data_IF_051349146944
#
_entry.id   IF_051349146944
#
_cell.length_a   1.000
_cell.length_b   1.000
_cell.length_c   1.000
_cell.angle_alpha   90.00
_cell.angle_beta   90.00
_cell.angle_gamma   90.00
#
_symmetry.space_group_name_H-M   'P 1'
#
loop_
_entity.id
_entity.type
_entity.pdbx_description
1 polymer ?
#
# COMPACT_ATOMS: atom_id res chain seq x y z
N UNK A 1 17.52 -19.22 16.38
CA UNK A 1 17.04 -18.91 14.80
C UNK A 1 15.70 -18.97 14.81
N UNK A 2 15.09 -20.05 15.80
CA UNK A 2 13.42 -20.43 16.07
C UNK A 2 13.05 -19.40 17.40
N UNK A 3 13.33 -18.86 17.71
CA UNK A 3 12.94 -17.45 18.73
C UNK A 3 12.86 -15.96 17.89
N UNK A 4 13.94 -15.90 16.93
CA UNK A 4 13.65 -14.77 15.92
C UNK A 4 12.44 -14.69 15.05
N UNK A 5 12.32 -16.12 14.24
CA UNK A 5 10.87 -16.31 13.74
C UNK A 5 9.47 -16.24 14.49
N UNK A 6 9.82 -16.79 15.81
CA UNK A 6 8.60 -16.66 16.75
C UNK A 6 8.36 -15.29 17.43
N UNK A 7 9.71 -14.19 17.32
CA UNK A 7 9.31 -12.71 17.88
C UNK A 7 9.25 -11.99 16.79
N UNK A 8 9.33 -12.56 15.43
CA UNK A 8 8.95 -11.48 14.18
C UNK A 8 8.01 -11.77 13.58
N UNK A 9 6.93 -10.76 13.91
CA UNK A 9 5.21 -10.66 13.46
C UNK A 9 5.46 -10.90 11.73
N UNK A 10 6.45 -10.61 10.91
CA UNK A 10 6.29 -10.49 9.81
C UNK A 10 7.56 -11.38 8.97
N UNK A 11 8.17 -12.68 9.73
CA UNK A 11 9.59 -12.75 9.31
C UNK A 11 9.26 -14.49 9.49
N UNK A 12 8.72 -15.25 8.16
CA UNK A 12 8.58 -16.30 8.04
C UNK A 12 10.24 -17.22 7.83
N UNK A 13 11.12 -16.89 7.40
CA UNK A 13 12.57 -17.27 7.39
C UNK A 13 13.78 -16.27 6.89
N UNK A 14 14.78 -16.92 7.07
CA UNK A 14 15.76 -15.92 7.07
C UNK A 14 16.89 -16.38 6.09
N UNK A 15 18.05 -15.22 5.46
CA UNK A 15 19.45 -15.91 5.02
C UNK A 15 20.07 -16.46 5.79
N UNK A 16 21.25 -17.50 5.35
CA UNK A 16 21.96 -18.10 6.34
C UNK A 16 23.53 -17.57 6.22
N UNK A 17 24.03 -16.81 6.93
CA UNK A 17 25.62 -16.33 6.19
C UNK A 17 26.33 -16.73 6.81
N UNK A 18 27.55 -16.49 6.15
CA UNK A 18 28.91 -16.67 7.46
C UNK A 18 29.70 -15.48 6.84
N UNK A 19 30.08 -14.60 7.84
CA UNK A 19 30.09 -13.27 8.09
C UNK A 19 29.00 -12.54 7.08
N UNK A 20 29.13 -12.18 5.93
CA UNK A 20 28.29 -11.16 4.96
C UNK A 20 27.95 -12.06 4.12
N UNK A 21 28.53 -13.40 3.58
CA UNK A 21 28.38 -14.47 2.23
C UNK A 21 27.27 -14.93 2.97
N UNK A 22 25.92 -14.97 1.52
CA UNK A 22 25.03 -16.33 2.14
C UNK A 22 25.11 -17.02 1.28
N UNK A 23 25.19 -18.48 2.46
CA UNK A 23 25.24 -19.69 2.45
C UNK A 23 24.18 -20.48 2.51
N UNK A 24 22.99 -20.21 2.43
CA UNK A 24 21.38 -20.64 2.85
C UNK A 24 20.56 -19.77 3.10
N UNK A 25 18.96 -20.31 3.34
CA UNK A 25 18.03 -19.64 3.67
C UNK A 25 17.17 -21.33 4.66
N UNK A 26 16.74 -20.68 5.73
CA UNK A 26 16.18 -20.97 6.73
C UNK A 26 14.79 -20.97 6.90
N UNK A 27 13.63 -22.13 6.55
CA UNK A 27 12.47 -20.36 6.80
C UNK A 27 11.90 -21.88 8.52
N UNK A 28 10.46 -21.35 8.63
CA UNK A 28 9.86 -21.69 9.82
C UNK A 28 9.84 -23.34 10.07
N UNK A 29 9.16 -23.79 8.26
CA UNK A 29 8.60 -24.70 8.00
C UNK A 29 10.19 -25.99 8.21
N UNK A 30 11.62 -25.59 7.72
CA UNK A 30 12.36 -25.74 8.36
C UNK A 30 12.96 -26.72 9.25
N UNK A 31 12.72 -25.06 10.47
CA UNK A 31 13.25 -25.12 11.72
C UNK A 31 11.65 -26.58 12.40
N UNK A 32 10.52 -26.43 11.79
CA UNK A 32 9.57 -27.19 12.74
C UNK A 32 10.11 -28.71 12.28
N UNK A 33 10.90 -28.90 11.19
CA UNK A 33 11.42 -30.70 10.57
C UNK A 33 12.29 -30.63 11.31
N UNK A 34 13.18 -29.64 12.15
CA UNK A 34 14.37 -30.40 12.98
C UNK A 34 14.32 -30.56 14.00
N UNK A 35 15.64 -31.28 14.90
CA UNK A 35 15.67 -30.83 16.37
C UNK A 35 16.40 -29.80 16.97
N UNK A 36 15.93 -29.00 17.92
CA UNK A 36 16.34 -28.27 18.25
C UNK A 36 17.93 -27.82 18.78
N UNK A 37 18.67 -28.94 18.43
CA UNK A 37 19.68 -29.03 18.89
C UNK A 37 20.21 -28.90 17.15
N UNK A 38 20.10 -29.40 16.36
CA UNK A 38 20.71 -29.42 15.05
C UNK A 38 21.40 -28.05 14.66
N UNK A 39 22.48 -28.57 14.16
CA UNK A 39 22.95 -27.30 13.52
C UNK A 39 22.56 -26.57 12.49
N UNK A 40 22.60 -25.18 12.26
CA UNK A 40 21.34 -24.25 11.12
C UNK A 40 21.76 -24.82 9.55
N UNK A 41 23.26 -25.25 9.55
CA UNK A 41 23.58 -25.58 8.39
C UNK A 41 22.80 -27.08 7.81
N UNK A 42 22.97 -27.75 8.59
CA UNK A 42 22.12 -28.75 8.45
C UNK A 42 20.73 -29.09 8.36
N UNK A 43 19.78 -27.35 8.75
CA UNK A 43 18.83 -27.81 8.19
C UNK A 43 18.46 -26.45 7.22
N UNK A 44 19.10 -25.46 7.15
CA UNK A 44 18.74 -24.61 5.79
C UNK A 44 19.15 -25.11 3.99
N UNK A 45 17.83 -24.28 3.34
CA UNK A 45 18.72 -25.17 2.03
C UNK A 45 19.64 -24.30 1.67
N UNK A 46 20.72 -24.61 0.78
CA UNK A 46 21.96 -24.60 0.33
C UNK A 46 21.75 -24.31 -0.87
N UNK A 47 20.61 -24.55 -2.00
CA UNK A 47 20.21 -24.25 -3.16
C UNK A 47 19.79 -23.03 -3.31
N UNK A 48 20.29 -21.62 -2.91
CA UNK A 48 19.26 -20.39 -2.63
C UNK A 48 19.16 -19.72 -3.86
N UNK A 49 18.16 -19.43 -4.47
CA UNK A 49 18.04 -18.23 -5.41
C UNK A 49 18.75 -16.95 -5.15
N UNK A 50 19.24 -16.11 -5.29
CA UNK A 50 19.57 -14.65 -5.18
C UNK A 50 19.41 -13.84 -6.42
N UNK A 51 19.31 -12.78 -5.95
CA UNK A 51 18.98 -11.57 -7.14
C UNK A 51 20.68 -10.49 -7.00
N UNK A 52 20.76 -10.13 -7.96
CA UNK A 52 21.48 -8.83 -8.20
C UNK A 52 20.83 -7.82 -7.96
N UNK A 53 21.83 -6.21 -7.12
CA UNK A 53 21.30 -5.32 -7.21
C UNK A 53 20.87 -4.33 -8.34
N UNK A 54 20.97 -5.13 -9.42
CA UNK A 54 20.49 -3.86 -10.64
C UNK A 54 19.10 -4.86 -11.30
N UNK A 55 18.87 -5.80 -10.85
CA UNK A 55 17.70 -6.95 -10.99
C UNK A 55 16.69 -5.72 -10.88
N UNK A 56 15.91 -5.49 -12.44
CA UNK A 56 14.69 -4.99 -11.65
C UNK A 56 13.75 -5.29 -11.29
N UNK A 57 13.00 -4.74 -10.39
CA UNK A 57 11.65 -5.44 -9.69
C UNK A 57 10.98 -6.17 -9.75
N UNK A 58 10.35 -6.06 -11.58
CA UNK A 58 9.66 -6.42 -12.39
C UNK A 58 10.17 -7.93 -12.43
N UNK A 59 11.59 -8.09 -12.60
CA UNK A 59 12.17 -9.41 -13.03
C UNK A 59 12.27 -9.92 -11.79
N UNK A 60 12.55 -9.56 -10.77
CA UNK A 60 12.71 -10.14 -9.56
C UNK A 60 11.36 -10.89 -8.95
N UNK A 61 10.43 -10.10 -8.94
CA UNK A 61 8.71 -10.31 -9.23
C UNK A 61 8.74 -11.68 -9.56
N UNK A 62 8.93 -11.82 -11.14
CA UNK A 62 8.79 -12.98 -11.90
C UNK A 62 9.25 -14.37 -11.43
N UNK A 63 10.68 -13.73 -10.85
CA UNK A 63 11.44 -14.73 -9.89
C UNK A 63 10.84 -15.33 -8.80
N UNK A 64 10.35 -14.66 -7.80
CA UNK A 64 9.78 -14.96 -7.20
C UNK A 64 8.22 -15.68 -7.39
N UNK A 65 7.58 -15.29 -8.07
CA UNK A 65 6.18 -16.04 -8.93
C UNK A 65 6.45 -17.64 -9.42
N UNK A 66 7.58 -17.66 -9.97
CA UNK A 66 7.80 -18.69 -10.43
C UNK A 66 8.04 -19.72 -9.57
N UNK A 67 9.04 -19.76 -8.96
CA UNK A 67 10.06 -19.93 -7.43
C UNK A 67 8.83 -20.31 -6.65
N UNK A 68 8.05 -20.11 -6.80
CA UNK A 68 6.90 -20.16 -4.99
C UNK A 68 7.58 -19.32 -3.66
N UNK A 69 9.06 -19.16 -3.95
CA UNK A 69 9.70 -18.73 -2.94
C UNK A 69 8.78 -17.01 -2.24
N UNK A 70 9.07 -16.75 -0.93
CA UNK A 70 8.18 -15.57 -0.86
C UNK A 70 9.16 -14.38 -0.42
N UNK A 71 10.58 -15.06 -0.43
CA UNK A 71 11.97 -13.97 0.03
C UNK A 71 12.96 -13.93 -0.99
N UNK A 72 13.74 -13.23 -1.88
CA UNK A 72 14.65 -12.92 -2.32
C UNK A 72 15.97 -12.32 -2.25
N UNK A 73 17.08 -12.78 -1.38
CA UNK A 73 18.75 -12.40 -0.99
C UNK A 73 18.68 -11.32 -2.47
N UNK A 74 19.27 -10.34 -1.90
CA UNK A 74 20.33 -9.73 -3.16
C UNK A 74 21.51 -9.72 -2.32
N UNK A 75 22.47 -9.85 -3.95
CA UNK A 75 23.79 -10.09 -2.86
C UNK A 75 24.78 -8.85 -3.88
N UNK A 76 25.68 -8.72 -3.45
CA UNK A 76 26.49 -7.92 -4.08
C UNK A 76 27.34 -8.87 -5.80
N UNK A 77 28.54 -8.58 -5.67
CA UNK A 77 29.33 -8.98 -6.83
C UNK A 77 30.15 -10.23 -5.97
N UNK A 78 30.75 -9.82 -4.78
CA UNK A 78 31.67 -10.50 -4.06
C UNK A 78 30.63 -11.64 -3.25
N UNK A 79 29.12 -11.71 -3.37
CA UNK A 79 28.04 -12.76 -2.87
C UNK A 79 27.77 -12.50 -1.47
N UNK A 80 28.32 -11.30 -0.88
CA UNK A 80 28.01 -10.45 0.09
C UNK A 80 26.45 -9.98 0.37
N UNK A 81 25.36 -10.43 1.12
CA UNK A 81 24.11 -9.54 1.31
C UNK A 81 24.15 -8.53 1.66
N UNK A 82 23.30 -8.13 0.27
CA UNK A 82 22.83 -6.51 1.22
C UNK A 82 21.66 -5.89 0.58
N UNK A 83 20.75 -7.48 1.06
CA UNK A 83 18.90 -6.90 1.24
C UNK A 83 18.49 -8.07 1.20
N UNK A 84 16.93 -8.17 1.31
CA UNK A 84 16.05 -9.00 0.97
C UNK A 84 15.43 -8.42 -0.36
N UNK A 85 14.45 -8.91 -0.75
CA UNK A 85 13.09 -8.88 -1.63
C UNK A 85 12.03 -9.48 -0.99
N UNK A 86 10.90 -9.23 -1.05
CA UNK A 86 9.97 -9.70 -0.49
C UNK A 86 8.77 -10.20 -1.24
N UNK A 87 7.29 -10.54 -1.38
CA UNK A 87 6.43 -10.36 -2.06
C UNK A 87 5.65 -8.60 -1.75
N UNK A 88 5.39 -8.37 -0.58
CA UNK A 88 5.47 -7.10 -0.07
C UNK A 88 5.85 -5.78 -0.50
N UNK A 89 7.28 -6.06 -0.76
CA UNK A 89 8.10 -5.32 -1.91
C UNK A 89 7.90 -5.34 -2.68
N UNK A 90 7.10 -6.21 -3.61
CA UNK A 90 6.69 -6.21 -5.04
C UNK A 90 5.84 -5.33 -4.92
N UNK A 91 4.59 -5.66 -3.87
CA UNK A 91 3.31 -5.14 -3.59
C UNK A 91 3.56 -3.49 -3.67
N UNK A 92 4.28 -3.31 -2.50
CA UNK A 92 4.32 -2.24 -2.95
C UNK A 92 5.00 -1.16 -3.81
N UNK A 93 6.14 -1.52 -4.70
CA UNK A 93 6.22 -1.34 -5.80
C UNK A 93 5.16 -0.82 -6.85
N UNK A 94 4.56 -1.83 -7.27
CA UNK A 94 3.46 -1.97 -7.84
C UNK A 94 2.43 -0.83 -7.45
N UNK A 95 2.25 -0.76 -6.26
CA UNK A 95 0.73 0.54 -5.43
C UNK A 95 1.96 1.90 -5.96
N UNK A 96 3.04 1.87 -5.59
CA UNK A 96 4.06 3.02 -6.05
C UNK A 96 3.82 3.60 -7.34
N UNK A 97 3.90 2.57 -8.39
CA UNK A 97 3.85 3.51 -9.67
C UNK A 97 2.24 3.64 -10.23
N UNK A 98 1.36 2.76 -10.21
CA UNK A 98 -0.11 2.68 -10.05
C UNK A 98 -0.73 3.86 -9.89
N UNK A 99 -0.25 4.88 -8.43
CA UNK A 99 -0.86 6.00 -8.74
C UNK A 99 -0.77 7.04 -9.06
N UNK A 100 0.50 7.45 -9.87
CA UNK A 100 1.16 8.55 -10.13
C UNK A 100 0.26 8.28 -11.97
N UNK A 101 0.14 7.14 -12.33
CA UNK A 101 -0.88 7.30 -12.93
C UNK A 101 -2.14 7.75 -13.05
N UNK A 102 -2.37 7.35 -12.19
CA UNK A 102 -4.16 7.51 -12.10
C UNK A 102 -3.89 8.82 -12.06
N UNK A 103 -3.28 9.60 -10.99
CA UNK A 103 -2.70 11.01 -10.59
C UNK A 103 -3.01 11.91 -12.42
N UNK A 104 -1.88 11.36 -12.70
CA UNK A 104 -1.51 12.11 -14.16
C UNK A 104 -3.01 12.11 -15.53
N UNK A 105 -3.71 10.96 -15.14
CA UNK A 105 -4.69 10.82 -15.92
C UNK A 105 -6.14 11.71 -15.66
N UNK A 106 -6.40 11.72 -14.01
CA UNK A 106 -6.83 12.74 -13.34
C UNK A 106 -6.68 14.08 -13.69
N UNK A 107 -5.39 14.45 -13.81
CA UNK A 107 -4.96 15.81 -13.74
C UNK A 107 -5.21 16.69 -15.54
N UNK A 108 -4.61 15.49 -16.35
CA UNK A 108 -4.70 15.95 -17.91
C UNK A 108 -6.48 15.81 -17.85
N UNK A 109 -7.69 15.35 -17.50
CA UNK A 109 -8.64 15.34 -17.43
C UNK A 109 -8.70 17.02 -16.95
N UNK A 110 -8.55 17.29 -15.65
CA UNK A 110 -9.15 18.75 -15.11
C UNK A 110 -8.62 19.83 -15.94
N UNK A 111 -7.97 19.62 -16.69
CA UNK A 111 -7.05 20.40 -17.71
C UNK A 111 -7.39 20.16 -19.03
N UNK A 112 -8.26 19.40 -19.65
CA UNK A 112 -9.25 19.41 -20.78
C UNK A 112 -10.36 20.43 -20.41
N UNK A 113 -11.21 20.33 -19.20
CA UNK A 113 -12.00 20.51 -18.68
C UNK A 113 -11.83 22.58 -18.39
N UNK A 114 -11.18 22.38 -17.92
CA UNK A 114 -10.54 24.17 -17.22
C UNK A 114 -9.77 24.62 -17.91
N UNK A 115 -9.74 24.51 -19.52
CA UNK A 115 -8.56 25.78 -19.90
C UNK A 115 -8.41 26.61 -19.71
N UNK A 116 -6.85 27.15 -19.40
CA UNK A 116 -6.31 28.85 -18.68
C UNK A 116 -6.23 28.34 -17.15
N UNK A 117 -6.08 26.95 -16.88
CA UNK A 117 -5.99 27.00 -15.55
C UNK A 117 -4.65 26.43 -15.24
N UNK A 118 -3.71 26.66 -14.52
CA UNK A 118 -2.57 25.82 -14.09
C UNK A 118 -2.39 24.71 -13.45
N UNK A 119 -2.35 23.73 -13.74
CA UNK A 119 -2.30 22.79 -12.30
C UNK A 119 -0.97 22.26 -12.38
N UNK A 120 -0.73 22.22 -10.67
CA UNK A 120 0.82 21.68 -10.05
C UNK A 120 0.44 20.45 -9.40
N UNK A 121 1.40 19.58 -9.09
CA UNK A 121 0.89 18.03 -8.73
C UNK A 121 2.12 18.38 -7.81
N UNK A 122 1.65 18.21 -6.23
CA UNK A 122 2.46 17.95 -5.51
C UNK A 122 2.42 16.64 -4.20
N UNK A 123 3.40 15.78 -3.65
CA UNK A 123 3.41 15.25 -2.73
C UNK A 123 3.16 15.36 -0.94
N UNK A 124 2.17 15.48 -0.54
CA UNK A 124 2.61 16.18 1.18
C UNK A 124 1.64 14.83 2.12
N UNK A 125 1.76 15.33 3.00
CA UNK A 125 0.91 14.71 3.77
C UNK A 125 0.15 16.00 3.91
N UNK A 126 -1.40 15.20 3.97
CA UNK A 126 -2.93 16.16 4.66
C UNK A 126 -3.82 15.89 5.64
N UNK A 127 -4.01 16.63 6.34
CA UNK A 127 -5.34 16.25 7.43
C UNK A 127 -6.37 15.73 6.73
N UNK A 128 -6.84 14.73 7.66
CA UNK A 128 -8.02 13.98 7.25
C UNK A 128 -9.41 14.78 7.82
N UNK A 129 -8.66 16.14 9.20
CA UNK A 129 -10.17 16.81 9.18
C UNK A 129 -10.57 17.82 8.02
N UNK A 130 -9.31 18.22 7.26
CA UNK A 130 -9.31 19.26 6.05
C UNK A 130 -10.53 18.70 4.95
N UNK A 131 -10.67 17.16 5.01
CA UNK A 131 -10.67 16.69 3.21
C UNK A 131 -12.12 16.67 3.13
N UNK A 132 -12.99 17.36 2.09
CA UNK A 132 -14.21 17.50 1.80
C UNK A 132 -14.49 15.78 1.15
N UNK A 133 -15.61 14.43 0.78
CA UNK A 133 -15.18 13.67 0.43
C UNK A 133 -16.25 13.74 -0.46
N UNK A 134 -16.04 13.24 -2.42
CA UNK A 134 -16.45 12.93 -2.93
C UNK A 134 -17.47 11.96 -3.42
N UNK A 135 -17.06 11.23 -2.09
CA UNK A 135 -18.20 9.56 -2.22
C UNK A 135 -19.00 9.74 -0.84
N UNK A 136 -20.31 9.09 -1.05
CA UNK A 136 -21.33 8.89 -0.17
C UNK A 136 -20.86 8.01 0.42
N UNK A 137 -20.54 7.02 0.00
CA UNK A 137 -20.83 5.71 0.60
C UNK A 137 -19.52 5.03 0.69
N UNK A 138 -19.40 3.87 1.13
CA UNK A 138 -18.16 2.87 1.60
C UNK A 138 -18.92 1.80 1.90
N UNK A 139 -17.91 0.39 1.57
CA UNK A 139 -18.21 -0.74 1.92
C UNK A 139 -17.12 -1.74 3.40
N UNK A 140 -18.16 -1.70 4.29
CA UNK A 140 -17.92 -2.81 5.19
C UNK A 140 -16.37 -3.53 5.23
N UNK A 141 -16.54 -4.27 4.35
CA UNK A 141 -15.72 -5.56 4.28
C UNK A 141 -14.74 -4.81 3.86
N UNK A 142 -14.43 -4.07 3.08
CA UNK A 142 -13.59 -3.16 2.28
C UNK A 142 -12.27 -2.41 3.89
N UNK A 143 -12.84 -2.18 4.64
CA UNK A 143 -12.32 -1.24 5.84
C UNK A 143 -11.22 -2.54 6.22
N UNK A 144 -11.59 -3.51 6.84
CA UNK A 144 -10.69 -4.42 7.67
C UNK A 144 -9.30 -4.52 6.50
N UNK A 145 -9.76 -4.70 4.97
CA UNK A 145 -8.49 -5.03 4.20
C UNK A 145 -7.30 -3.70 4.02
N UNK A 146 -7.96 -2.39 4.36
CA UNK A 146 -7.32 -1.21 4.29
C UNK A 146 -6.86 -0.63 5.68
N UNK A 147 -7.29 -0.97 6.65
CA UNK A 147 -6.73 -1.17 8.19
C UNK A 147 -5.43 -1.81 8.49
N UNK A 148 -5.19 -3.31 7.84
CA UNK A 148 -4.54 -4.45 7.56
C UNK A 148 -3.10 -2.89 6.23
N UNK A 149 -3.56 -2.78 5.26
CA UNK A 149 -2.30 -2.10 4.50
C UNK A 149 -2.00 -1.00 5.30
N UNK A 150 -3.01 -0.16 5.97
CA UNK A 150 -2.36 0.87 6.89
C UNK A 150 -1.29 0.63 7.58
N UNK A 151 -1.56 -0.56 8.77
CA UNK A 151 -0.94 -1.21 9.86
C UNK A 151 0.54 -1.71 9.27
N UNK A 152 0.89 -2.15 7.95
CA UNK A 152 1.73 -2.49 7.10
C UNK A 152 2.50 -1.48 6.32
N UNK A 153 1.91 -0.52 6.27
CA UNK A 153 3.01 0.62 5.82
C UNK A 153 2.63 0.66 4.04
N UNK A 154 2.06 -0.41 3.88
CA UNK A 154 1.35 -0.69 2.39
C UNK A 154 0.17 -0.07 1.64
N UNK A 155 -0.71 1.52 2.61
CA UNK A 155 -1.57 1.73 1.87
C UNK A 155 -0.89 2.62 0.89
N UNK A 156 -1.83 2.67 -0.37
CA UNK A 156 -1.56 4.11 -1.19
C UNK A 156 -1.48 5.07 -0.72
N UNK A 157 -0.76 6.20 -1.29
CA UNK A 157 -1.24 7.72 -0.87
C UNK A 157 -2.70 7.72 -1.29
N UNK A 158 -3.00 8.76 -0.90
CA UNK A 158 -4.90 9.58 -1.03
C UNK A 158 -4.61 10.37 -2.74
N UNK A 159 -5.44 10.65 -3.51
CA UNK A 159 -5.15 11.23 -4.37
C UNK A 159 -6.26 12.41 -3.78
N UNK A 160 -6.11 13.68 -3.99
CA UNK A 160 -6.52 15.11 -3.49
C UNK A 160 -6.86 16.00 -4.48
N UNK A 161 -7.70 17.10 -4.72
CA UNK A 161 -7.82 17.97 -5.91
C UNK A 161 -7.71 19.34 -4.39
N UNK A 162 -6.48 20.28 -4.54
CA UNK A 162 -6.37 21.70 -4.29
C UNK A 162 -7.45 22.39 -4.69
N UNK A 163 -8.71 23.21 -4.60
CA UNK A 163 -9.50 23.90 -5.35
C UNK A 163 -9.51 25.35 -4.53
N UNK A 164 -8.25 25.44 -3.66
CA UNK A 164 -8.37 26.51 -3.12
C UNK A 164 -7.87 28.19 -3.46
N UNK A 165 -7.46 27.69 -4.63
CA UNK A 165 -6.80 29.14 -5.54
C UNK A 165 -6.32 30.27 -4.29
N UNK A 166 -7.26 31.66 -4.32
CA UNK A 166 -6.39 32.77 -3.32
C UNK A 166 -7.75 32.57 -2.43
N UNK A 167 -8.19 31.66 -2.48
CA UNK A 167 -9.02 31.80 -0.92
C UNK A 167 -8.33 31.54 0.09
N UNK A 168 -8.73 32.35 1.23
CA UNK A 168 -8.32 31.89 2.60
C UNK A 168 -8.21 30.56 3.25
N UNK A 169 -9.63 29.80 3.07
CA UNK A 169 -9.58 28.64 3.44
C UNK A 169 -9.56 27.33 2.38
N UNK A 170 -9.06 26.53 3.34
CA UNK A 170 -8.10 25.38 1.96
C UNK A 170 -10.08 24.77 1.48
N UNK A 171 -9.93 24.07 -0.10
CA UNK A 171 -10.68 23.46 -0.59
C UNK A 171 -10.34 21.99 -0.96
N UNK A 172 -10.27 21.20 -0.14
CA UNK A 172 -9.54 20.03 -0.28
C UNK A 172 -10.62 19.14 -0.89
N UNK A 173 -10.97 18.26 -2.16
CA UNK A 173 -11.56 17.24 -2.36
C UNK A 173 -10.98 16.40 -2.24
N UNK A 174 -10.97 15.04 -1.70
CA UNK A 174 -11.04 13.93 -1.98
C UNK A 174 -11.10 12.82 -2.84
N UNK A 175 -10.59 13.04 -3.93
CA UNK A 175 -10.64 12.53 -5.61
C UNK A 175 -10.46 10.76 -5.49
N UNK A 176 -9.67 10.19 -4.51
CA UNK A 176 -9.25 9.04 -4.33
C UNK A 176 -9.05 8.14 -2.93
N UNK A 177 -9.58 7.23 -2.41
CA UNK A 177 -9.19 7.10 -1.16
C UNK A 177 -10.01 6.94 0.34
N UNK A 178 -11.66 6.92 0.00
CA UNK A 178 -12.46 7.48 0.64
C UNK A 178 -12.53 6.33 1.71
N UNK A 179 -12.18 4.55 1.44
CA UNK A 179 -11.84 3.80 2.36
C UNK A 179 -10.97 4.30 3.00
N UNK A 180 -9.99 4.33 2.63
CA UNK A 180 -8.40 4.75 3.22
C UNK A 180 -8.56 5.90 4.42
N UNK A 181 -9.06 6.63 4.40
CA UNK A 181 -9.60 7.94 5.15
C UNK A 181 -10.14 7.22 6.21
N UNK A 182 -11.39 6.66 6.07
CA UNK A 182 -12.17 5.92 6.99
C UNK A 182 -12.10 5.09 7.80
N UNK A 183 -10.89 4.08 7.07
CA UNK A 183 -9.60 3.08 7.88
C UNK A 183 -8.77 3.92 8.52
N UNK A 184 -8.23 4.91 8.71
CA UNK A 184 -6.88 5.40 8.93
C UNK A 184 -7.72 6.72 10.68
N UNK A 185 -8.75 7.10 10.42
CA UNK A 185 -9.77 7.72 11.19
C UNK A 185 -9.80 7.07 12.71
N UNK A 186 -10.34 5.45 12.18
CA UNK A 186 -10.77 4.87 13.23
C UNK A 186 -9.99 4.05 13.67
N UNK A 187 -8.66 4.41 13.08
CA UNK A 187 -7.06 4.17 13.96
C UNK A 187 -6.52 5.11 14.48
N UNK A 188 -7.24 6.14 14.64
CA UNK A 188 -6.62 7.69 14.94
C UNK A 188 -5.16 8.60 14.49
N UNK A 189 -5.58 7.98 13.08
CA UNK A 189 -4.21 8.67 12.39
C UNK A 189 -4.89 9.90 11.81
N UNK A 190 -4.56 10.90 11.80
CA UNK A 190 -4.81 12.56 11.71
C UNK A 190 -4.47 12.81 10.53
N UNK A 191 -3.40 12.25 9.89
CA UNK A 191 -2.58 12.62 9.02
C UNK A 191 -2.52 11.65 7.53
N UNK A 192 -2.51 11.74 6.58
CA UNK A 192 -2.15 10.78 5.45
C UNK A 192 -1.68 11.70 4.07
N UNK A 193 -0.47 10.68 3.68
CA UNK A 193 0.29 10.72 2.28
C UNK A 193 -0.91 11.08 1.36
N UNK A 194 -0.28 11.99 0.33
CA UNK A 194 -1.93 12.44 -0.30
C UNK A 194 -0.51 13.18 -1.99
N UNK A 195 -1.21 12.63 -2.97
CA UNK A 195 -1.18 13.08 -4.30
C UNK A 195 -1.87 14.21 -4.32
N UNK A 196 -1.33 15.62 -4.59
CA UNK A 196 -2.24 16.73 -4.22
C UNK A 196 -2.20 17.48 -5.84
N UNK A 197 -3.78 17.34 -6.20
CA UNK A 197 -3.43 18.49 -7.50
C UNK A 197 -4.13 19.55 -7.32
N UNK A 198 -2.84 20.64 -7.70
CA UNK A 198 -3.44 22.10 -6.76
C UNK A 198 -3.78 22.47 -8.04
N UNK A 199 -4.99 23.72 -8.20
CA UNK A 199 -5.41 24.46 -9.04
C UNK A 199 -5.06 26.16 -8.82
N UNK A 200 -4.43 26.95 -9.89
CA UNK A 200 -3.96 27.89 -9.49
C UNK A 200 -5.22 29.15 -9.38
N UNK A 201 -6.48 28.79 -9.72
CA UNK A 201 -7.86 29.10 -9.53
C UNK A 201 -8.41 28.75 -8.72
N UNK A 202 -9.82 28.65 -8.11
CA UNK A 202 -10.69 28.01 -7.80
C UNK A 202 -11.81 27.96 -9.14
N UNK A 203 -12.24 26.61 -9.28
CA UNK A 203 -13.08 26.39 -10.64
C UNK A 203 -14.31 25.70 -10.07
N UNK A 204 -15.47 25.30 -10.90
CA UNK A 204 -16.69 24.56 -10.47
C UNK A 204 -16.18 23.08 -10.78
N UNK A 205 -16.23 22.24 -9.79
CA UNK A 205 -15.54 20.62 -9.88
C UNK A 205 -16.86 20.24 -10.05
N UNK A 206 -17.56 19.51 -10.82
CA UNK A 206 -18.76 18.08 -10.89
C UNK A 206 -18.90 17.51 -9.40
N UNK A 207 -17.27 16.79 -9.06
CA UNK A 207 -17.30 16.11 -8.20
C UNK A 207 -17.41 17.22 -6.68
N UNK A 208 -17.04 18.31 -6.59
CA UNK A 208 -17.93 19.64 -5.27
C UNK A 208 -18.99 19.79 -5.55
N UNK A 209 -19.59 19.67 -6.86
CA UNK A 209 -21.30 20.20 -6.99
C UNK A 209 -21.83 18.49 -6.28
N UNK A 210 -21.56 17.36 -6.87
CA UNK A 210 -21.91 16.13 -6.15
C UNK A 210 -21.84 16.11 -4.43
N UNK A 211 -21.03 16.47 -4.29
CA UNK A 211 -20.10 16.17 -2.83
C UNK A 211 -21.17 17.25 -2.06
N UNK A 212 -21.69 18.81 -2.47
CA UNK A 212 -22.80 19.70 -1.85
C UNK A 212 -24.00 18.72 -2.20
N UNK A 213 -24.59 18.25 -3.07
CA UNK A 213 -25.66 17.48 -3.11
C UNK A 213 -25.91 16.43 -2.66
N UNK A 214 -24.82 15.68 -1.91
CA UNK A 214 -25.38 14.80 -1.16
C UNK A 214 -24.40 15.68 0.37
N UNK A 215 -24.58 16.34 0.60
CA UNK A 215 -24.36 16.91 1.87
C UNK A 215 -23.00 16.55 2.42
N UNK A 216 -22.31 16.30 1.89
CA UNK A 216 -20.65 15.74 2.18
C UNK A 216 -20.11 17.03 2.57
N UNK A 217 -19.33 17.14 3.56
CA UNK A 217 -18.84 18.44 4.29
C UNK A 217 -17.23 17.94 4.93
N UNK A 218 -17.28 16.65 5.55
CA UNK A 218 -16.39 15.95 5.97
C UNK A 218 -16.16 14.63 5.96
N UNK A 219 -15.14 13.96 6.56
CA UNK A 219 -15.10 12.46 6.11
C UNK A 219 -16.09 11.70 6.70
N UNK A 220 -16.89 12.12 8.28
CA UNK A 220 -17.55 11.38 9.04
C UNK A 220 -19.14 11.32 8.42
N UNK A 221 -19.24 12.11 6.94
CA UNK A 221 -20.58 12.16 6.42
C UNK A 221 -20.70 10.57 5.29
N UNK A 222 -19.79 10.37 5.05
CA UNK A 222 -19.28 8.99 4.49
C UNK A 222 -20.56 7.70 5.06
N UNK A 223 -21.11 7.59 4.45
CA UNK A 223 -21.59 6.47 5.20
C UNK A 223 -21.22 4.96 5.17
N UNK A 224 -20.90 4.09 5.57
CA UNK A 224 -20.37 2.78 5.81
C UNK A 224 -21.88 1.69 5.69
N UNK A 225 -21.90 1.50 4.49
CA UNK A 225 -23.14 0.44 4.07
C UNK A 225 -22.69 -0.76 4.35
N UNK A 226 -23.09 -1.61 5.33
CA UNK A 226 -22.82 -3.43 5.54
C UNK A 226 -23.53 -3.94 4.52
N UNK A 227 -22.17 -4.28 3.29
CA UNK A 227 -22.72 -5.04 2.13
C UNK A 227 -22.56 -6.62 2.98
N UNK A 228 -23.90 -7.39 3.01
CA UNK A 228 -23.99 -8.65 2.77
C UNK A 228 -22.75 -9.42 1.70
N UNK A 229 -21.64 -10.19 2.53
CA UNK A 229 -20.49 -10.51 1.56
C UNK A 229 -20.34 -10.67 0.32
N UNK A 230 -19.94 -10.53 -0.92
CA UNK A 230 -19.91 -10.21 -2.44
C UNK A 230 -20.42 -11.74 -2.48
N UNK A 231 -21.28 -12.05 -3.29
CA UNK A 231 -22.20 -13.09 -3.52
C UNK A 231 -21.70 -14.26 -3.66
N UNK A 232 -20.16 -14.21 -4.19
CA UNK A 232 -19.57 -16.03 -4.62
C UNK A 232 -18.50 -16.11 -2.89
N UNK A 233 -18.80 -15.14 -2.15
CA UNK A 233 -17.89 -15.29 -0.80
C UNK A 233 -19.16 -15.85 0.17
N UNK A 234 -19.18 -16.68 0.35
CA UNK A 234 -19.62 -17.57 1.87
C UNK A 234 -18.25 -18.04 2.82
N UNK A 235 -18.63 -17.45 4.42
CA UNK A 235 -17.99 -17.79 5.02
C UNK A 235 -18.55 -19.12 5.95
N UNK A 236 -17.43 -19.98 6.14
CA UNK A 236 -17.97 -21.26 7.23
C UNK A 236 -19.06 -21.32 8.18
N UNK A 237 -19.77 -20.11 8.62
CA UNK A 237 -20.58 -19.93 9.34
C UNK A 237 -21.91 -19.76 8.53
N UNK A 238 -22.20 -20.08 7.28
CA UNK A 238 -23.09 -20.05 6.71
C UNK A 238 -23.37 -21.54 5.82
N UNK A 239 -22.18 -22.13 5.92
CA UNK A 239 -22.12 -23.64 5.52
C UNK A 239 -22.73 -24.68 6.52
N UNK A 240 -23.11 -24.41 7.70
CA UNK A 240 -24.01 -24.77 8.91
C UNK A 240 -25.39 -24.49 9.22
#
# INVERSE_FOLDING_TARGET
VTRWIVESEGHNGFPVCRGLTAEGFVTARDLLAADGQTPIQEVMSTDVLVADPEMSVTDAARVILRSGIQKLPVVDDEGQLIGILSNTDVVRSQIERVTPEKVGKLRRSLQQIHNGVDLTEERREVRLADLTPTQERVYADELAGRRYELERGLAEPLVVIDNTGSAADPELYLADGHHRVLAADSMDIPEMDAYVIVLSESVDLGMAETAADHGLTAIEDITIVDYACHPLVETTERLQ
#
